data_IF_163908762018
#
_entry.id   IF_163908762018
#
_cell.length_a   1.000
_cell.length_b   1.000
_cell.length_c   1.000
_cell.angle_alpha   90.00
_cell.angle_beta   90.00
_cell.angle_gamma   90.00
#
_symmetry.space_group_name_H-M   'P 1'
#
loop_
_entity.id
_entity.type
_entity.pdbx_description
1 polymer ?
#
# COMPACT_ATOMS: atom_id res chain seq x y z
N UNK A 1 -3.21 19.84 -11.07
CA UNK A 1 -3.92 19.72 -12.22
C UNK A 1 -3.61 18.82 -13.59
N UNK A 2 -2.84 19.12 -14.62
CA UNK A 2 -2.43 18.61 -15.35
C UNK A 2 -2.16 17.07 -15.17
N UNK A 3 -0.87 16.87 -14.07
CA UNK A 3 -0.13 16.12 -13.72
C UNK A 3 -1.05 14.60 -13.05
N UNK A 4 -2.44 15.39 -12.18
CA UNK A 4 -3.16 14.48 -11.41
C UNK A 4 -4.34 13.86 -12.01
N UNK A 5 -4.48 14.75 -13.39
CA UNK A 5 -5.49 14.02 -14.56
C UNK A 5 -4.87 13.11 -15.46
N UNK A 6 -3.39 12.95 -15.61
CA UNK A 6 -3.02 12.47 -16.41
C UNK A 6 -2.84 10.75 -15.51
N UNK A 7 -2.36 10.78 -14.13
CA UNK A 7 -2.49 9.85 -12.77
C UNK A 7 -3.40 9.09 -13.12
N UNK A 8 -4.71 9.69 -12.95
CA UNK A 8 -6.16 9.66 -13.45
C UNK A 8 -6.37 8.54 -14.64
N UNK A 9 -6.14 9.07 -15.69
CA UNK A 9 -5.70 8.70 -16.98
C UNK A 9 -4.88 6.99 -16.88
N UNK A 10 -3.63 7.22 -16.19
CA UNK A 10 -3.02 5.78 -15.86
C UNK A 10 -3.46 5.10 -15.22
N UNK A 11 -4.35 5.03 -13.86
CA UNK A 11 -5.00 4.33 -13.36
C UNK A 11 -6.04 3.59 -13.92
N UNK A 12 -6.61 4.39 -14.66
CA UNK A 12 -7.83 3.59 -15.56
C UNK A 12 -6.85 2.60 -16.46
N UNK A 13 -5.95 3.10 -17.14
CA UNK A 13 -5.51 2.51 -18.01
C UNK A 13 -4.53 1.05 -17.25
N UNK A 14 -4.25 1.00 -16.32
CA UNK A 14 -3.44 -0.30 -15.50
C UNK A 14 -4.79 -1.02 -15.39
N UNK A 15 -5.85 -0.19 -14.52
CA UNK A 15 -6.67 -1.39 -14.73
C UNK A 15 -8.12 -1.88 -16.00
N UNK A 16 -8.19 -1.11 -16.99
CA UNK A 16 -7.75 -1.85 -18.00
C UNK A 16 -7.23 -3.11 -18.65
N UNK A 17 -5.43 -2.61 -18.49
CA UNK A 17 -4.87 -4.49 -18.71
C UNK A 17 -5.21 -4.89 -17.18
N UNK A 18 -5.12 -4.86 -16.47
CA UNK A 18 -5.29 -5.37 -15.30
C UNK A 18 -6.79 -6.80 -15.96
N UNK A 19 -7.97 -6.26 -16.02
CA UNK A 19 -9.02 -6.81 -16.53
C UNK A 19 -8.91 -7.52 -18.14
N UNK A 20 -8.31 -6.79 -18.84
CA UNK A 20 -8.06 -7.95 -20.01
C UNK A 20 -7.02 -9.54 -19.87
N UNK A 21 -6.15 -8.86 -18.58
CA UNK A 21 -5.43 -10.23 -18.49
C UNK A 21 -6.28 -10.93 -17.50
N UNK A 22 -7.17 -10.63 -16.70
CA UNK A 22 -8.16 -11.47 -16.59
C UNK A 22 -8.82 -12.42 -17.09
N UNK A 23 -9.56 -11.74 -18.51
CA UNK A 23 -10.37 -11.98 -19.22
C UNK A 23 -9.61 -13.44 -19.85
N UNK A 24 -8.09 -13.26 -20.35
CA UNK A 24 -7.32 -13.92 -21.25
C UNK A 24 -6.97 -15.48 -20.36
N UNK A 25 -6.81 -14.93 -18.85
CA UNK A 25 -5.29 -15.95 -17.79
C UNK A 25 -6.96 -16.92 -17.25
N UNK A 26 -7.87 -16.44 -17.55
CA UNK A 26 -8.89 -17.71 -16.79
C UNK A 26 -9.24 -18.40 -17.52
N UNK A 27 -9.05 -18.15 -18.50
CA UNK A 27 -9.75 -19.48 -19.75
C UNK A 27 -8.23 -20.40 -20.08
N UNK A 28 -7.26 -19.81 -19.26
CA UNK A 28 -6.10 -20.56 -19.89
C UNK A 28 -5.21 -21.12 -18.62
N UNK A 29 -5.63 -20.48 -17.55
CA UNK A 29 -4.69 -21.33 -16.22
C UNK A 29 -5.78 -21.79 -15.42
N UNK A 30 -5.45 -22.90 -14.54
CA UNK A 30 -6.28 -23.35 -13.52
C UNK A 30 -6.62 -22.53 -12.38
N UNK A 31 -7.62 -22.36 -11.43
CA UNK A 31 -8.22 -21.75 -10.46
C UNK A 31 -6.78 -20.66 -9.58
N UNK A 32 -6.39 -22.11 -8.97
CA UNK A 32 -5.02 -22.02 -8.06
C UNK A 32 -3.80 -21.27 -8.76
N UNK A 33 -3.57 -20.95 -10.19
CA UNK A 33 -2.41 -21.12 -10.80
C UNK A 33 -3.42 -19.56 -11.34
N UNK A 34 -4.00 -19.30 -11.64
CA UNK A 34 -4.69 -18.05 -12.09
C UNK A 34 -4.74 -16.38 -10.75
N UNK A 35 -4.87 -17.63 -9.69
CA UNK A 35 -4.79 -16.37 -8.35
C UNK A 35 -3.33 -16.09 -8.04
N UNK A 36 -2.46 -17.22 -7.67
CA UNK A 36 -1.23 -17.12 -7.93
C UNK A 36 -0.94 -16.08 -8.49
N UNK A 37 -0.67 -16.35 -9.75
CA UNK A 37 -0.03 -15.58 -10.70
C UNK A 37 -0.79 -13.90 -10.96
N UNK A 38 -1.96 -13.83 -10.53
CA UNK A 38 -2.48 -12.06 -10.23
C UNK A 38 -2.29 -11.85 -9.31
N UNK A 39 -2.44 -12.91 -7.85
CA UNK A 39 -1.70 -12.06 -6.76
C UNK A 39 -0.53 -11.52 -6.91
N UNK A 40 0.64 -11.97 -7.42
CA UNK A 40 2.34 -11.97 -8.06
C UNK A 40 1.82 -10.21 -8.77
N UNK A 41 1.02 -10.44 -10.02
CA UNK A 41 0.94 -9.11 -10.62
C UNK A 41 0.44 -7.75 -10.00
N UNK A 42 -0.48 -7.68 -9.18
CA UNK A 42 -0.80 -7.27 -8.51
C UNK A 42 0.12 -6.79 -7.44
N UNK A 43 0.70 -7.59 -6.62
CA UNK A 43 1.95 -7.45 -5.48
C UNK A 43 2.89 -6.50 -6.03
N UNK A 44 3.68 -6.56 -7.67
CA UNK A 44 4.57 -5.80 -7.90
C UNK A 44 3.86 -4.23 -8.47
N UNK A 45 2.40 -4.28 -8.61
CA UNK A 45 1.80 -3.11 -9.35
C UNK A 45 1.92 -2.13 -8.02
N UNK A 46 1.27 -2.61 -6.78
CA UNK A 46 0.99 -2.16 -5.60
C UNK A 46 2.52 -1.57 -4.71
N UNK A 47 3.51 -2.44 -4.89
CA UNK A 47 4.79 -2.08 -4.21
C UNK A 47 4.99 -1.15 -5.31
N UNK A 48 5.49 -1.16 -6.17
CA UNK A 48 5.84 -0.19 -7.43
C UNK A 48 5.32 1.47 -6.55
N UNK A 49 3.44 1.04 -6.85
CA UNK A 49 3.05 2.60 -6.84
C UNK A 49 3.22 2.63 -4.59
N UNK A 50 3.16 1.99 -3.98
CA UNK A 50 3.79 2.26 -2.58
C UNK A 50 5.16 2.59 -2.46
N UNK A 51 6.13 2.33 -3.15
CA UNK A 51 7.34 2.71 -2.97
C UNK A 51 7.51 4.16 -3.92
N UNK A 52 7.28 4.45 -4.94
CA UNK A 52 7.47 5.42 -5.30
C UNK A 52 6.75 6.48 -4.77
N UNK A 53 5.90 6.22 -4.01
CA UNK A 53 5.28 7.53 -3.42
C UNK A 53 6.05 7.78 -2.48
N UNK A 54 6.51 6.86 -1.42
CA UNK A 54 7.30 7.03 -0.21
C UNK A 54 8.58 7.13 -0.59
N UNK A 55 9.38 7.52 -2.02
CA UNK A 55 10.48 8.15 -2.74
C UNK A 55 10.59 9.16 -3.05
N UNK A 56 9.20 9.99 -2.89
CA UNK A 56 8.78 11.48 -3.21
C UNK A 56 9.69 12.32 -1.87
N UNK A 57 10.31 13.54 -2.71
CA UNK A 57 11.07 14.01 -1.45
C UNK A 57 10.21 15.65 -1.56
N UNK A 58 9.93 16.15 -0.55
CA UNK A 58 8.84 17.48 -0.47
C UNK A 58 8.16 18.04 -1.74
N UNK A 59 6.95 17.35 -0.50
CA UNK A 59 5.79 16.90 -0.93
C UNK A 59 4.53 18.36 -0.36
N UNK A 60 4.26 18.80 -0.81
CA UNK A 60 3.18 19.82 -0.68
C UNK A 60 2.15 19.40 -0.11
N UNK A 61 1.25 20.14 0.75
CA UNK A 61 -0.08 19.76 1.57
C UNK A 61 -0.73 19.40 0.48
N UNK A 62 -0.73 20.57 -0.44
CA UNK A 62 -2.09 20.25 -1.76
C UNK A 62 -1.54 18.51 -2.63
N UNK A 63 -0.59 18.31 -3.48
CA UNK A 63 0.42 17.24 -3.48
C UNK A 63 0.05 15.84 -2.93
N UNK A 64 -0.21 16.04 -1.26
CA UNK A 64 -0.66 14.80 -0.19
C UNK A 64 -1.92 14.72 -0.81
N UNK A 65 -2.41 15.26 -0.74
CA UNK A 65 -4.08 15.70 -0.68
C UNK A 65 -4.81 14.53 -2.30
N UNK A 66 -3.40 15.57 -3.33
CA UNK A 66 -3.91 14.95 -4.37
C UNK A 66 -3.68 13.25 -4.66
N UNK A 67 -2.74 12.45 -3.74
CA UNK A 67 -2.12 11.23 -3.35
C UNK A 67 -3.22 10.67 -3.04
N UNK A 68 -3.58 11.13 -2.05
CA UNK A 68 -4.53 10.48 -1.22
C UNK A 68 -5.60 10.26 -2.25
N UNK A 69 -6.34 10.88 -3.06
CA UNK A 69 -7.35 10.81 -3.62
C UNK A 69 -7.16 9.91 -4.67
N UNK A 70 -6.02 9.67 -5.18
CA UNK A 70 -5.78 8.84 -6.32
C UNK A 70 -5.08 7.52 -5.35
N UNK A 71 -5.03 7.31 -4.42
CA UNK A 71 -4.97 5.91 -3.99
C UNK A 71 -6.01 5.08 -3.65
N UNK A 72 -7.26 6.25 -3.09
CA UNK A 72 -8.82 6.22 -2.82
C UNK A 72 -9.47 5.12 -4.04
N UNK A 73 -9.43 6.31 -5.20
CA UNK A 73 -10.17 6.20 -7.07
C UNK A 73 -9.42 4.94 -7.40
N UNK A 74 -8.21 4.71 -7.40
CA UNK A 74 -7.43 3.16 -7.71
C UNK A 74 -7.94 2.16 -7.00
N UNK A 75 -8.40 2.34 -5.92
CA UNK A 75 -8.71 1.04 -4.91
C UNK A 75 -10.56 1.14 -5.11
N UNK A 76 -11.21 2.01 -5.33
CA UNK A 76 -12.48 2.35 -5.70
C UNK A 76 -12.61 1.00 -7.57
N UNK A 77 -11.49 1.84 -8.17
CA UNK A 77 -11.71 1.29 -9.84
C UNK A 77 -11.22 -0.44 -9.55
N UNK A 78 -10.63 -0.68 -8.93
CA UNK A 78 -10.04 -2.15 -8.63
C UNK A 78 -10.69 -3.09 -7.47
N UNK A 79 -11.81 -2.37 -7.14
CA UNK A 79 -12.91 -3.15 -5.75
C UNK A 79 -13.43 -4.18 -6.54
N UNK A 80 -14.25 -4.40 -7.62
CA UNK A 80 -14.76 -5.54 -8.07
C UNK A 80 -14.14 -6.54 -8.95
N UNK A 81 -13.16 -5.63 -8.86
CA UNK A 81 -11.97 -6.86 -9.47
C UNK A 81 -11.22 -7.59 -8.74
N UNK A 82 -10.77 -7.02 -7.84
CA UNK A 82 -10.24 -7.88 -6.51
C UNK A 82 -11.07 -8.68 -5.24
N UNK A 83 -12.09 -8.31 -5.67
CA UNK A 83 -13.34 -9.55 -5.06
C UNK A 83 -13.95 -10.36 -6.02
N UNK A 84 -13.33 -10.35 -7.21
CA UNK A 84 -13.50 -11.35 -8.56
C UNK A 84 -12.53 -12.64 -8.31
N UNK A 85 -11.10 -11.91 -7.77
CA UNK A 85 -10.09 -12.60 -7.94
C UNK A 85 -9.88 -13.20 -6.37
N UNK A 86 -10.81 -12.92 -5.25
CA UNK A 86 -10.95 -13.76 -4.21
C UNK A 86 -12.21 -14.58 -4.16
N UNK A 87 -13.12 -14.46 -5.48
CA UNK A 87 -14.39 -15.50 -5.10
C UNK A 87 -13.62 -16.50 -6.14
N UNK A 88 -12.45 -16.84 -6.63
CA UNK A 88 -11.87 -18.33 -6.84
C UNK A 88 -11.76 -19.18 -6.38
N UNK A 89 -11.38 -18.80 -4.91
CA UNK A 89 -11.27 -19.90 -3.92
C UNK A 89 -12.63 -20.52 -3.68
N UNK A 90 -13.88 -20.38 -3.37
CA UNK A 90 -15.12 -21.02 -3.14
C UNK A 90 -15.86 -22.09 -4.08
N UNK A 91 -15.15 -22.14 -5.54
CA UNK A 91 -15.04 -23.16 -5.84
C UNK A 91 -14.83 -24.44 -6.26
N UNK A 92 -13.39 -24.58 -5.59
CA UNK A 92 -12.61 -26.08 -5.48
C UNK A 92 -12.31 -26.33 -3.70
N UNK A 93 -13.68 -27.77 -3.93
CA UNK A 93 -13.58 -28.41 -2.78
C UNK A 93 -12.04 -29.07 -2.99
N UNK A 94 -11.24 -28.64 -2.20
CA UNK A 94 -9.79 -29.55 -1.55
C UNK A 94 -8.84 -28.61 -1.25
N UNK A 95 -8.84 -28.31 0.12
CA UNK A 95 -7.28 -28.15 1.00
C UNK A 95 -7.36 -27.62 2.19
N UNK A 96 -6.59 -27.99 3.68
CA UNK A 96 -6.89 -27.46 5.06
C UNK A 96 -5.54 -26.61 5.12
N UNK A 97 -5.52 -25.55 4.62
CA UNK A 97 -4.50 -24.51 4.88
C UNK A 97 -5.56 -23.53 5.46
N UNK A 98 -5.19 -22.89 6.17
CA UNK A 98 -6.37 -21.19 6.48
C UNK A 98 -6.59 -20.77 5.54
N UNK A 99 -8.11 -19.87 4.91
CA UNK A 99 -7.68 -19.31 4.38
C UNK A 99 -6.85 -18.10 4.43
N UNK A 100 -5.82 -18.16 3.39
CA UNK A 100 -4.83 -17.08 2.90
C UNK A 100 -5.64 -15.75 2.25
N UNK A 101 -5.42 -15.09 3.30
CA UNK A 101 -6.24 -13.54 3.26
C UNK A 101 -5.63 -12.63 1.68
N UNK A 102 -6.21 -11.55 1.42
CA UNK A 102 -5.47 -11.12 0.23
C UNK A 102 -4.36 -10.68 0.68
N UNK A 103 -4.28 -10.26 1.60
CA UNK A 103 -3.06 -8.91 2.25
C UNK A 103 -1.75 -10.06 3.12
N UNK A 104 -2.30 -10.92 2.94
CA UNK A 104 -1.38 -12.61 3.08
C UNK A 104 -0.57 -12.85 1.91
N UNK A 105 -1.15 -12.34 0.29
CA UNK A 105 -0.61 -12.42 -0.56
C UNK A 105 0.11 -11.39 -1.49
N UNK A 106 -1.06 -10.47 -1.04
CA UNK A 106 -0.30 -9.06 -1.09
C UNK A 106 -0.18 -8.27 -0.46
N UNK A 107 0.99 -8.18 0.78
CA UNK A 107 1.29 -7.53 1.77
C UNK A 107 1.23 -5.77 0.98
N UNK A 108 1.55 -5.66 -0.16
CA UNK A 108 1.73 -4.16 -0.59
C UNK A 108 0.29 -3.50 -0.37
N UNK A 109 -0.52 -4.57 -0.87
CA UNK A 109 -2.15 -4.15 -0.36
C UNK A 109 -2.46 -3.11 0.77
N UNK A 110 -1.98 -3.66 1.50
CA UNK A 110 -2.12 -3.51 3.05
C UNK A 110 -1.35 -2.22 3.08
N UNK A 111 -0.23 -2.10 2.61
CA UNK A 111 0.78 -1.28 2.80
C UNK A 111 0.10 0.39 2.09
N UNK A 112 -0.59 -0.35 1.34
CA UNK A 112 -0.66 0.67 0.17
C UNK A 112 -2.33 1.63 0.77
N UNK A 113 -3.02 0.79 1.16
CA UNK A 113 -4.20 1.22 1.82
C UNK A 113 -4.36 2.08 3.20
N UNK A 114 -3.19 1.20 4.07
CA UNK A 114 -2.31 2.66 5.52
C UNK A 114 -1.62 3.49 4.64
N UNK A 115 -1.39 3.94 3.63
CA UNK A 115 -0.43 4.78 3.18
C UNK A 115 -1.45 5.94 2.58
N UNK A 116 -2.95 5.81 2.19
CA UNK A 116 -3.47 6.98 2.05
C UNK A 116 -4.38 7.26 3.55
N UNK A 117 -3.97 6.32 4.38
CA UNK A 117 -4.22 7.16 6.11
C UNK A 117 -3.41 8.13 6.16
N UNK A 118 -2.16 7.57 6.03
CA UNK A 118 -0.61 8.19 6.22
C UNK A 118 -0.98 9.97 6.07
N UNK A 119 -1.32 9.73 4.55
CA UNK A 119 -1.29 11.31 3.66
C UNK A 119 -2.12 11.95 4.71
N UNK A 120 -3.74 11.73 5.49
CA UNK A 120 -3.83 12.77 5.90
C UNK A 120 -3.70 13.10 7.54
N UNK A 121 -2.82 12.15 7.66
CA UNK A 121 -2.56 11.45 9.68
C UNK A 121 -1.89 12.90 9.93
N UNK A 122 -2.12 13.17 10.90
CA UNK A 122 -1.21 14.31 11.71
C UNK A 122 -0.39 13.76 12.26
N UNK A 123 1.00 14.81 12.70
CA UNK A 123 2.34 13.81 12.75
C UNK A 123 2.39 13.09 13.59
N UNK A 124 1.78 13.46 14.99
CA UNK A 124 1.74 12.89 16.69
C UNK A 124 1.04 11.46 16.16
N UNK A 125 0.06 11.44 15.09
CA UNK A 125 -0.37 10.13 15.43
C UNK A 125 0.04 9.39 14.53
N UNK A 126 1.37 9.64 13.36
CA UNK A 126 1.80 8.51 12.90
C UNK A 126 2.92 8.39 13.97
N UNK A 127 3.52 9.01 14.63
CA UNK A 127 4.59 8.84 15.46
C UNK A 127 3.87 7.58 16.44
N UNK A 128 2.43 7.75 17.19
CA UNK A 128 1.75 6.88 18.07
C UNK A 128 1.48 5.87 17.28
N UNK A 129 1.30 5.80 16.02
CA UNK A 129 1.02 4.76 15.08
C UNK A 129 2.24 3.79 14.69
N UNK A 130 3.32 4.40 14.49
CA UNK A 130 5.04 3.66 15.36
C UNK A 130 5.20 3.20 16.38
N UNK A 131 4.54 3.43 17.29
CA UNK A 131 5.25 3.52 18.65
C UNK A 131 4.17 2.30 19.24
N UNK A 132 3.10 1.63 18.11
CA UNK A 132 2.56 0.70 18.71
C UNK A 132 2.05 -0.30 17.70
N UNK A 133 3.55 -0.32 16.93
CA UNK A 133 3.86 -1.50 16.07
C UNK A 133 3.00 -1.76 14.63
N UNK A 134 1.85 -0.66 14.97
CA UNK A 134 1.03 -0.13 14.19
C UNK A 134 1.57 -0.53 12.21
N UNK A 135 2.15 1.01 12.16
CA UNK A 135 3.17 0.55 11.05
C UNK A 135 4.10 -0.09 10.29
N UNK A 136 4.70 -0.86 11.40
CA UNK A 136 5.44 -1.85 11.20
C UNK A 136 4.69 -3.25 10.63
N UNK A 137 3.38 -3.41 11.23
CA UNK A 137 2.57 -4.48 11.09
C UNK A 137 1.99 -4.41 9.40
N UNK A 138 2.24 -2.89 9.20
CA UNK A 138 1.99 -2.45 7.45
C UNK A 138 2.87 -2.93 6.74
N UNK A 139 4.04 -3.53 6.89
CA UNK A 139 5.13 -3.51 6.05
C UNK A 139 5.77 -2.56 6.29
N UNK A 140 5.47 -1.57 6.93
CA UNK A 140 6.81 -0.49 6.99
C UNK A 140 7.85 -0.45 7.31
N UNK A 141 9.01 0.23 7.30
CA UNK A 141 10.16 0.01 7.74
C UNK A 141 10.38 1.65 8.09
N UNK A 142 11.35 1.64 9.41
CA UNK A 142 11.13 3.00 9.82
C UNK A 142 12.12 3.75 9.56
N UNK A 143 12.98 3.78 7.97
CA UNK A 143 13.67 4.49 7.56
C UNK A 143 12.52 4.89 6.63
N UNK A 144 11.41 4.52 6.04
CA UNK A 144 10.35 4.58 5.07
C UNK A 144 9.55 5.61 6.07
N UNK A 145 9.25 5.62 6.91
CA UNK A 145 8.30 6.47 7.81
C UNK A 145 9.23 8.15 8.34
N UNK A 146 10.46 7.66 8.48
CA UNK A 146 11.06 8.89 8.82
C UNK A 146 11.40 9.65 6.87
N UNK A 147 11.23 8.98 6.11
CA UNK A 147 11.55 9.89 5.23
C UNK A 147 10.66 10.23 4.86
N UNK A 148 9.06 9.60 4.64
CA UNK A 148 7.57 10.05 4.57
C UNK A 148 7.69 11.17 5.35
N UNK A 149 7.76 10.99 6.99
CA UNK A 149 7.47 12.42 7.94
C UNK A 149 8.76 13.64 7.11
N UNK A 150 9.94 13.51 7.00
CA UNK A 150 10.47 14.57 6.57
C UNK A 150 9.92 14.85 5.53
N UNK A 151 9.19 14.46 4.25
CA UNK A 151 8.99 14.84 2.84
C UNK A 151 7.71 15.90 3.02
N UNK A 152 6.52 15.20 4.47
CA UNK A 152 5.14 16.10 4.52
C UNK A 152 5.42 17.56 4.97
N UNK A 153 6.23 17.07 6.27
CA UNK A 153 5.94 18.06 7.55
C UNK A 153 7.84 18.40 7.44
N UNK A 154 7.11 20.17 7.62
CA UNK A 154 8.33 21.27 7.23
C UNK A 154 8.55 20.92 8.50
N UNK A 155 10.37 21.44 8.27
CA UNK A 155 11.16 21.36 9.44
C UNK A 155 10.22 22.18 11.29
N UNK A 156 10.41 21.79 11.78
CA UNK A 156 9.93 22.39 13.36
C UNK A 156 10.61 21.61 14.19
N UNK A 157 10.42 22.02 15.71
CA UNK A 157 11.10 21.08 16.90
C UNK A 157 10.13 19.83 17.42
N UNK A 158 8.53 20.05 16.97
CA UNK A 158 8.18 18.94 16.89
C UNK A 158 8.08 18.36 16.03
N UNK A 159 8.92 17.83 14.50
CA UNK A 159 8.95 17.30 13.88
C UNK A 159 10.23 16.47 14.35
N UNK A 160 11.22 17.42 14.83
CA UNK A 160 12.65 16.50 14.74
C UNK A 160 12.39 15.66 16.15
N UNK A 161 11.84 16.06 17.70
CA UNK A 161 11.36 15.03 18.59
C UNK A 161 10.48 13.68 18.26
N UNK A 162 9.69 14.24 17.29
CA UNK A 162 8.58 12.97 16.66
C UNK A 162 9.83 12.03 15.94
N UNK A 163 10.61 12.23 15.17
CA UNK A 163 11.93 11.57 14.47
C UNK A 163 12.48 11.03 15.97
N UNK A 164 13.15 11.48 16.60
CA UNK A 164 14.01 11.37 17.65
C UNK A 164 13.44 10.34 18.47
N UNK A 165 11.86 10.29 18.33
CA UNK A 165 11.04 8.94 19.33
C UNK A 165 11.16 7.68 18.02
N UNK A 166 10.83 8.17 17.07
CA UNK A 166 10.84 6.77 15.83
C UNK A 166 12.41 5.88 15.59
N UNK A 167 13.73 6.84 16.05
CA UNK A 167 14.48 6.34 16.00
C UNK A 167 14.89 5.30 17.47
N UNK A 168 14.38 5.92 18.47
CA UNK A 168 14.78 5.72 20.09
C UNK A 168 14.25 4.18 20.14
N UNK A 169 13.03 3.69 19.86
CA UNK A 169 12.34 2.60 19.77
C UNK A 169 13.09 1.45 19.01
N UNK A 170 13.64 1.99 17.94
CA UNK A 170 14.46 0.48 17.29
C UNK A 170 15.53 0.13 17.75
N UNK A 171 16.48 0.94 18.83
CA UNK A 171 17.54 1.02 19.79
C UNK A 171 16.87 -0.33 20.98
N UNK A 172 15.59 -0.22 21.41
CA UNK A 172 14.92 -0.69 22.87
C UNK A 172 14.49 -2.03 22.27
N UNK A 173 14.27 -2.25 20.71
CA UNK A 173 13.84 -3.83 20.21
C UNK A 173 14.75 -4.73 19.92
N UNK A 174 16.50 -3.74 19.81
CA UNK A 174 18.02 -4.46 19.44
C UNK A 174 18.12 -5.02 20.68
N UNK A 175 17.90 -4.29 21.92
CA UNK A 175 18.66 -4.16 23.32
C UNK A 175 17.61 -5.69 24.08
N UNK A 176 16.95 -5.96 23.58
CA UNK A 176 16.13 -7.48 24.27
C UNK A 176 15.81 -8.57 23.32
N UNK A 177 16.36 -8.26 22.33
CA UNK A 177 16.55 -9.52 21.27
C UNK A 177 17.67 -10.67 21.21
#
# INVERSE_FOLDING_TARGET
MKQYESAKLSIDQVIFILEKVYIIWHRLLLPSAYKRSMSMVLEEVFSRIANDILLLDDIAAEETLQLQRLIHLLFENLSSFLDSVLAINQTGKLQESPAQTLDDLIPSLRKLRKLADLLDMPLKSITAAWETDELANHGFKQSEVEDFIRAIFADSPLRKECLRRIESRYYQAFSYS
#
